data_IF_094534186529
#
_entry.id   IF_094534186529
#
_cell.length_a   1.000
_cell.length_b   1.000
_cell.length_c   1.000
_cell.angle_alpha   90.00
_cell.angle_beta   90.00
_cell.angle_gamma   90.00
#
_symmetry.space_group_name_H-M   'P 1'
#
loop_
_entity.id
_entity.type
_entity.pdbx_description
1 polymer ?
#
# COMPACT_ATOMS: atom_id res chain seq x y z
N UNK A 1 -3.38 15.80 5.49
CA UNK A 1 -4.62 15.52 4.51
C UNK A 1 -5.79 16.49 5.33
N UNK A 2 -6.65 16.39 4.17
CA UNK A 2 -8.07 16.81 4.89
C UNK A 2 -9.28 15.69 5.00
N UNK A 3 -9.50 15.08 6.50
CA UNK A 3 -10.54 14.61 5.93
C UNK A 3 -12.01 14.52 5.56
N UNK A 4 -11.84 13.37 4.73
CA UNK A 4 -13.75 13.80 4.03
C UNK A 4 -14.52 12.94 4.95
N UNK A 5 -15.29 13.74 5.97
CA UNK A 5 -16.20 13.20 6.32
C UNK A 5 -15.72 12.33 8.08
N UNK A 6 -14.27 13.21 8.41
CA UNK A 6 -14.07 12.51 9.45
C UNK A 6 -13.09 10.80 9.14
N UNK A 7 -13.00 10.39 7.79
CA UNK A 7 -12.28 8.90 7.24
C UNK A 7 -11.22 9.52 6.28
N UNK A 8 -10.37 8.29 6.62
CA UNK A 8 -9.34 8.20 5.58
C UNK A 8 -9.17 6.48 5.82
N UNK A 9 -8.95 6.51 4.09
CA UNK A 9 -8.80 5.40 3.37
C UNK A 9 -7.13 4.53 3.66
N UNK A 10 -7.00 3.30 4.42
CA UNK A 10 -5.89 2.99 4.52
C UNK A 10 -5.34 1.73 4.04
N UNK A 11 -4.23 1.55 3.84
CA UNK A 11 -3.31 0.23 3.05
C UNK A 11 -2.10 -0.09 3.84
N UNK A 12 -1.95 -1.59 4.68
CA UNK A 12 -0.80 -1.45 4.79
C UNK A 12 -0.28 -2.85 4.55
N UNK A 13 1.15 -3.41 4.55
CA UNK A 13 1.59 -4.32 3.96
C UNK A 13 2.91 -4.68 4.87
N UNK A 14 3.41 -5.42 5.66
CA UNK A 14 4.35 -6.23 5.99
C UNK A 14 5.58 -6.79 4.74
N UNK A 15 6.33 -6.67 4.83
CA UNK A 15 7.66 -6.77 4.28
C UNK A 15 8.24 -7.65 5.78
N UNK A 16 7.91 -8.69 5.90
CA UNK A 16 8.63 -9.82 7.15
C UNK A 16 8.26 -11.19 6.46
N UNK A 17 9.24 -12.28 6.99
CA UNK A 17 9.31 -13.86 6.70
C UNK A 17 7.91 -13.84 7.60
N UNK A 18 7.09 -15.12 6.65
CA UNK A 18 5.95 -14.91 7.15
C UNK A 18 6.01 -16.18 8.30
N UNK A 19 7.05 -16.95 8.94
CA UNK A 19 7.05 -16.98 9.94
C UNK A 19 7.20 -15.87 11.52
N UNK A 20 7.44 -14.92 11.13
CA UNK A 20 7.23 -13.54 12.06
C UNK A 20 6.34 -12.65 11.61
N UNK A 21 5.74 -12.58 10.43
CA UNK A 21 4.46 -11.86 10.21
C UNK A 21 3.45 -12.53 10.77
N UNK A 22 2.73 -11.72 11.86
CA UNK A 22 1.47 -11.57 12.72
C UNK A 22 0.30 -11.26 11.82
N UNK A 23 0.40 -12.00 10.80
CA UNK A 23 -1.21 -11.23 9.65
C UNK A 23 -1.46 -10.22 9.39
N UNK A 24 -0.27 -8.83 9.94
CA UNK A 24 -1.38 -7.21 10.16
C UNK A 24 -0.58 -7.15 8.43
N UNK A 25 -1.61 -7.41 7.51
CA UNK A 25 -2.27 -7.20 6.60
C UNK A 25 -3.39 -6.47 6.67
N UNK A 26 -3.36 -5.31 6.22
CA UNK A 26 -4.70 -4.17 6.51
C UNK A 26 -5.26 -3.37 4.81
N UNK A 27 -6.29 -3.66 5.12
CA UNK A 27 -6.87 -2.87 4.01
C UNK A 27 -8.39 -2.21 4.61
N UNK A 28 -8.59 -0.80 4.52
CA UNK A 28 -9.42 -0.11 5.31
C UNK A 28 -10.14 0.88 4.67
N UNK A 29 -11.15 0.85 3.80
CA UNK A 29 -11.53 2.33 2.72
C UNK A 29 -11.72 3.41 3.53
N UNK A 30 -12.26 3.08 4.70
CA UNK A 30 -12.92 4.52 5.33
C UNK A 30 -12.90 4.17 6.92
N UNK A 31 -11.68 4.07 7.21
CA UNK A 31 -10.99 4.24 8.57
C UNK A 31 -11.26 5.63 9.45
N UNK A 32 -11.60 5.78 10.64
CA UNK A 32 -11.81 7.06 11.71
C UNK A 32 -10.59 8.01 11.06
N UNK A 33 -10.29 9.11 11.05
CA UNK A 33 -9.18 9.68 10.95
C UNK A 33 -8.84 10.06 12.16
N UNK A 34 -9.86 10.15 13.46
CA UNK A 34 -9.63 10.38 14.69
C UNK A 34 -8.41 9.39 15.05
N UNK A 35 -8.61 8.33 14.45
CA UNK A 35 -7.63 6.58 14.82
C UNK A 35 -6.25 6.99 14.12
N UNK A 36 -6.04 7.64 13.24
CA UNK A 36 -4.75 7.88 12.65
C UNK A 36 -3.99 8.80 13.38
N UNK A 37 -2.75 8.04 13.62
CA UNK A 37 -1.72 9.51 14.31
C UNK A 37 -0.45 9.50 13.19
N UNK A 38 -0.99 10.99 12.88
CA UNK A 38 -0.06 11.68 11.61
C UNK A 38 0.83 12.47 12.95
N UNK A 39 2.25 12.28 12.59
CA UNK A 39 3.71 12.88 13.17
C UNK A 39 3.09 14.46 12.14
N UNK A 40 3.99 15.41 12.79
CA UNK A 40 4.90 16.41 11.68
C UNK A 40 5.89 15.97 11.07
N UNK A 41 5.25 16.27 9.56
CA UNK A 41 6.01 16.06 8.65
C UNK A 41 5.19 14.84 7.60
N UNK A 42 4.28 14.57 8.09
CA UNK A 42 3.38 13.51 7.62
C UNK A 42 3.28 12.03 7.00
N UNK A 43 4.30 11.82 8.77
CA UNK A 43 4.54 10.25 8.91
C UNK A 43 3.28 9.90 9.57
N UNK A 44 2.44 8.84 9.26
CA UNK A 44 1.71 7.74 10.17
C UNK A 44 2.37 7.08 11.21
N UNK A 45 2.01 7.17 12.45
CA UNK A 45 2.29 6.24 13.35
C UNK A 45 1.79 5.61 14.45
N UNK A 46 0.16 5.10 13.65
CA UNK A 46 -1.03 4.70 13.91
C UNK A 46 -1.52 4.66 12.85
N UNK A 47 -1.88 3.44 12.89
CA UNK A 47 -2.79 3.05 11.29
C UNK A 47 -4.28 1.93 11.72
N UNK A 48 -5.50 2.73 11.53
CA UNK A 48 -6.55 2.39 11.89
C UNK A 48 -6.79 0.77 11.08
N UNK A 49 -6.74 -0.71 11.52
CA UNK A 49 -7.27 -1.31 10.29
C UNK A 49 -8.89 -1.56 9.96
N UNK A 50 -9.78 -0.75 10.29
CA UNK A 50 -10.93 -1.04 10.17
C UNK A 50 -11.67 0.61 10.35
N UNK A 51 -12.99 0.37 10.70
CA UNK A 51 -14.20 1.48 10.74
C UNK A 51 -14.15 1.55 12.33
N UNK A 52 -13.71 0.61 12.94
CA UNK A 52 -13.87 0.17 14.51
C UNK A 52 -12.15 1.55 14.70
N UNK A 53 -12.84 2.24 15.96
CA UNK A 53 -11.68 3.25 16.03
C UNK A 53 -10.82 2.42 17.19
N UNK A 54 -10.81 1.18 17.64
CA UNK A 54 -10.20 0.97 18.60
C UNK A 54 -8.89 -0.37 17.65
N UNK A 55 -9.42 -0.37 16.84
CA UNK A 55 -8.27 -1.60 15.91
C UNK A 55 -7.28 -0.98 14.87
N UNK A 56 -6.49 -0.52 15.59
CA UNK A 56 -4.87 -0.03 15.30
C UNK A 56 -3.69 -0.50 15.53
N UNK A 57 -2.97 -0.58 14.27
CA UNK A 57 -1.80 -0.82 14.28
C UNK A 57 -0.82 0.42 14.27
N UNK A 58 0.01 -0.10 15.66
CA UNK A 58 0.67 1.66 15.60
C UNK A 58 2.47 1.11 16.06
N UNK A 59 2.92 2.31 15.79
CA UNK A 59 4.36 2.39 15.88
C UNK A 59 4.88 2.47 17.49
N UNK A 60 5.51 1.14 18.19
CA UNK A 60 5.91 0.93 19.77
C UNK A 60 7.37 1.94 19.47
N UNK A 61 7.98 1.80 18.39
CA UNK A 61 9.34 2.60 18.73
C UNK A 61 10.58 2.64 17.34
N UNK A 62 10.83 3.27 17.02
CA UNK A 62 11.52 3.26 15.55
C UNK A 62 10.99 4.21 14.33
N UNK A 63 11.72 3.87 13.43
CA UNK A 63 11.82 5.15 12.17
C UNK A 63 10.10 5.03 11.16
N UNK A 64 9.79 6.66 10.65
CA UNK A 64 8.92 6.14 9.47
C UNK A 64 9.69 6.82 8.27
N UNK A 65 9.88 5.77 7.46
CA UNK A 65 10.86 6.53 6.11
C UNK A 65 10.05 6.73 5.04
N UNK A 66 10.52 7.19 3.99
CA UNK A 66 10.17 6.84 2.90
C UNK A 66 8.97 7.89 2.31
N UNK A 67 8.36 8.77 3.56
CA UNK A 67 7.49 9.73 3.23
C UNK A 67 6.88 10.19 2.56
N UNK A 68 6.40 10.36 1.32
CA UNK A 68 6.30 10.89 0.43
C UNK A 68 4.33 11.15 0.16
N UNK A 69 4.12 12.33 -0.59
CA UNK A 69 2.63 12.68 -0.88
C UNK A 69 2.26 13.08 -2.06
N UNK A 70 1.09 13.14 -2.50
CA UNK A 70 0.16 13.58 -3.32
C UNK A 70 -0.66 14.56 -3.23
N UNK A 71 -0.18 16.02 -2.79
CA UNK A 71 -1.04 16.74 -2.61
C UNK A 71 -1.78 16.82 -1.09
N UNK A 72 -3.22 16.96 -0.92
CA UNK A 72 -3.67 16.67 0.41
C UNK A 72 -4.93 15.14 0.36
N UNK A 73 -4.39 14.52 -1.18
CA UNK A 73 -5.31 13.09 -1.05
C UNK A 73 -4.55 12.30 -0.87
N UNK A 74 -3.42 11.92 -0.27
CA UNK A 74 -2.83 10.88 0.12
C UNK A 74 -1.20 11.13 0.50
N UNK A 75 -0.95 10.24 1.61
CA UNK A 75 0.78 9.86 1.62
C UNK A 75 0.69 8.82 2.13
N UNK A 76 2.00 8.42 1.10
CA UNK A 76 2.51 7.02 1.50
C UNK A 76 3.95 7.26 2.43
N UNK A 77 4.20 6.11 3.18
CA UNK A 77 5.68 5.35 4.09
C UNK A 77 5.77 4.23 4.61
N UNK A 78 6.98 4.28 5.33
CA UNK A 78 7.43 2.72 5.20
C UNK A 78 8.03 2.67 6.97
N UNK A 79 7.26 2.18 7.94
CA UNK A 79 8.34 1.74 8.85
C UNK A 79 8.99 1.10 9.02
N UNK A 80 10.68 1.04 9.26
CA UNK A 80 11.45 0.66 9.24
C UNK A 80 12.49 0.69 10.48
N UNK A 81 13.77 -0.29 11.00
CA UNK A 81 14.11 -0.32 12.33
C UNK A 81 13.21 0.33 13.32
N UNK A 82 11.81 -0.85 13.40
CA UNK A 82 11.09 -0.76 13.65
C UNK A 82 10.69 -1.76 14.94
N UNK A 83 9.42 -1.23 16.17
CA UNK A 83 8.76 -2.20 16.35
C UNK A 83 7.36 -1.49 16.67
N UNK A 84 6.42 -2.62 15.99
CA UNK A 84 4.95 -2.44 16.18
C UNK A 84 4.40 -2.84 17.61
N UNK A 85 3.18 -2.49 18.15
CA UNK A 85 2.29 -2.85 18.81
C UNK A 85 1.81 -3.98 19.23
N UNK A 86 1.61 -4.63 17.88
CA UNK A 86 1.66 -6.29 17.94
C UNK A 86 2.77 -6.87 17.99
N UNK A 87 4.24 -6.27 18.47
CA UNK A 87 5.41 -6.94 18.84
C UNK A 87 6.57 -7.67 17.65
N UNK A 88 6.07 -7.29 16.22
CA UNK A 88 6.40 -7.02 15.04
C UNK A 88 7.88 -6.30 14.91
N UNK A 89 9.33 -6.88 14.62
CA UNK A 89 10.17 -6.19 14.62
C UNK A 89 10.64 -6.41 13.31
N UNK A 90 11.37 -5.22 12.96
CA UNK A 90 11.72 -4.46 11.24
C UNK A 90 13.43 -3.99 10.74
N UNK A 91 14.05 -4.63 10.66
CA UNK A 91 15.12 -4.52 10.24
C UNK A 91 15.22 -3.33 9.23
N UNK A 92 15.99 -2.41 8.90
CA UNK A 92 16.31 -1.22 8.12
C UNK A 92 15.22 -1.79 6.38
N UNK A 93 15.77 -3.06 5.83
CA UNK A 93 15.59 -3.30 4.30
C UNK A 93 14.18 -3.95 4.55
N UNK A 94 13.48 -4.08 5.86
CA UNK A 94 12.16 -4.97 6.38
C UNK A 94 11.41 -3.58 6.61
N UNK A 95 10.14 -4.12 6.86
CA UNK A 95 9.04 -2.79 7.20
C UNK A 95 7.58 -2.98 6.88
N UNK A 96 6.75 -2.04 7.37
CA UNK A 96 5.45 -1.89 7.02
C UNK A 96 5.60 -1.02 6.12
N UNK A 97 5.14 -1.15 4.93
CA UNK A 97 4.58 -0.12 4.05
C UNK A 97 2.87 0.42 4.18
N UNK A 98 3.09 1.73 4.37
CA UNK A 98 1.38 2.29 4.44
C UNK A 98 1.52 3.23 3.19
N UNK A 99 0.01 3.33 2.70
CA UNK A 99 -0.76 4.20 2.07
C UNK A 99 -2.12 5.15 2.69
N UNK A 100 -1.90 6.05 3.54
CA UNK A 100 -3.61 7.00 3.71
C UNK A 100 -3.66 7.93 2.99
N UNK A 101 -4.61 7.70 2.71
CA UNK A 101 -5.45 8.84 1.83
C UNK A 101 -7.13 9.35 2.10
N UNK A 102 -7.35 10.53 1.33
CA UNK A 102 -8.79 10.75 1.59
C UNK A 102 -9.65 10.00 0.73
N UNK A 103 -10.65 9.20 1.18
CA UNK A 103 -11.47 8.54 0.36
C UNK A 103 -12.02 8.59 -0.68
N UNK A 104 -12.16 7.94 -1.44
CA UNK A 104 -13.00 8.14 -2.71
C UNK A 104 -13.62 6.92 -3.15
N UNK A 105 -15.01 7.22 -2.78
CA UNK A 105 -16.26 6.64 -3.50
C UNK A 105 -16.73 6.52 -5.27
N UNK A 106 -16.15 5.69 -6.02
CA UNK A 106 -16.29 5.38 -7.32
C UNK A 106 -17.54 4.67 -7.41
N UNK A 107 -18.35 5.30 -8.49
CA UNK A 107 -19.86 4.87 -8.69
C UNK A 107 -19.59 3.53 -10.13
N UNK A 108 -20.63 2.87 -9.68
CA UNK A 108 -20.49 2.24 -10.75
C UNK A 108 -20.66 2.27 -12.17
N UNK A 109 -20.12 2.63 -13.40
CA UNK A 109 -20.31 3.12 -14.54
C UNK A 109 -19.75 1.99 -15.33
N UNK A 110 -20.18 2.05 -16.60
CA UNK A 110 -19.21 1.50 -18.39
C UNK A 110 -17.80 2.52 -17.93
N UNK A 111 -16.83 1.76 -18.52
CA UNK A 111 -15.66 2.22 -18.91
C UNK A 111 -14.30 2.28 -18.15
N UNK A 112 -13.40 2.26 -18.74
CA UNK A 112 -11.91 2.14 -18.58
C UNK A 112 -11.11 3.46 -18.22
N UNK A 113 -10.31 3.40 -17.08
CA UNK A 113 -9.16 4.62 -16.82
C UNK A 113 -7.80 3.87 -16.73
N UNK A 114 -7.00 3.98 -18.08
CA UNK A 114 -5.61 3.97 -17.54
C UNK A 114 -4.58 4.07 -16.07
N UNK A 115 -4.20 3.58 -16.16
CA UNK A 115 -3.68 3.91 -14.55
C UNK A 115 -2.15 3.53 -14.55
N UNK A 116 -1.24 4.93 -14.27
CA UNK A 116 -0.08 4.54 -14.32
C UNK A 116 0.88 5.07 -13.34
N UNK A 117 2.13 4.69 -12.65
CA UNK A 117 2.68 5.06 -11.32
C UNK A 117 3.01 6.54 -11.17
N UNK A 118 2.40 7.27 -10.23
CA UNK A 118 2.58 8.32 -9.87
C UNK A 118 3.84 8.51 -9.07
N UNK A 119 3.79 7.57 -7.59
CA UNK A 119 4.37 7.80 -6.45
C UNK A 119 4.33 6.13 -5.67
N UNK A 120 5.90 5.68 -5.83
CA UNK A 120 6.36 4.22 -5.14
C UNK A 120 7.37 4.83 -3.87
N UNK A 121 7.20 3.77 -2.70
CA UNK A 121 8.45 3.89 -2.22
C UNK A 121 9.61 2.42 -2.37
N UNK A 122 10.31 2.45 -1.32
CA UNK A 122 11.34 1.34 -2.50
C UNK A 122 10.74 -0.11 -1.66
N UNK A 123 11.25 -1.22 -2.88
CA UNK A 123 10.87 -2.64 -2.70
C UNK A 123 11.91 -3.01 -1.25
N UNK A 124 10.96 -3.55 -0.02
CA UNK A 124 12.26 -4.10 0.95
C UNK A 124 11.91 -5.73 0.96
N UNK A 125 12.91 -6.13 1.03
CA UNK A 125 13.24 -7.74 1.69
C UNK A 125 13.10 -8.20 2.54
N UNK A 126 12.23 -9.29 2.75
CA UNK A 126 11.85 -9.63 3.89
C UNK A 126 12.63 -10.53 4.56
N UNK A 127 13.40 -11.29 4.26
CA UNK A 127 14.28 -11.65 4.49
C UNK A 127 15.98 -10.68 5.51
N UNK A 128 15.46 -8.80 4.99
CA UNK A 128 16.67 -8.19 5.58
C UNK A 128 17.77 -7.89 4.52
N UNK A 129 17.92 -8.73 3.84
CA UNK A 129 18.69 -8.41 2.34
C UNK A 129 18.88 -7.02 1.63
N UNK A 130 19.43 -6.54 1.74
CA UNK A 130 19.21 -5.21 0.09
C UNK A 130 18.08 -5.30 -0.56
N UNK A 131 17.11 -4.33 -0.12
CA UNK A 131 15.67 -3.89 -1.27
C UNK A 131 16.22 -3.41 -2.73
N UNK A 132 15.32 -3.27 -3.23
CA UNK A 132 15.03 -2.56 -4.45
C UNK A 132 14.31 -1.79 -5.07
N UNK A 133 13.70 -1.45 -6.30
CA UNK A 133 13.21 -0.15 -6.46
C UNK A 133 12.13 -1.08 -7.78
N UNK A 134 10.79 0.19 -7.34
CA UNK A 134 10.18 -0.22 -8.23
C UNK A 134 10.14 0.74 -9.45
N UNK A 135 10.58 0.07 -10.59
CA UNK A 135 11.04 0.47 -11.94
C UNK A 135 9.20 1.17 -12.66
N UNK A 136 8.66 0.39 -12.82
CA UNK A 136 7.41 0.53 -13.20
C UNK A 136 5.77 0.18 -12.68
N UNK A 137 4.80 0.74 -12.53
CA UNK A 137 3.64 -0.08 -11.80
C UNK A 137 2.43 0.75 -13.13
N UNK A 138 1.53 -0.05 -13.47
CA UNK A 138 0.16 -0.13 -14.52
C UNK A 138 -0.95 -0.78 -14.68
N UNK A 139 -1.91 -0.67 -14.49
CA UNK A 139 -3.05 -1.07 -14.58
C UNK A 139 -4.25 -0.52 -15.40
N UNK A 140 -5.15 -1.00 -15.31
CA UNK A 140 -6.50 -0.75 -15.94
C UNK A 140 -7.64 -0.67 -15.13
N UNK A 141 -8.07 0.58 -14.54
CA UNK A 141 -9.01 0.52 -13.79
C UNK A 141 -10.45 0.09 -14.46
N UNK A 142 -10.70 -0.91 -13.78
CA UNK A 142 -12.48 -0.91 -14.46
C UNK A 142 -13.73 -0.63 -13.58
N UNK A 143 -14.58 0.44 -14.41
CA UNK A 143 -15.48 1.10 -13.19
C UNK A 143 -16.47 0.47 -13.13
N UNK A 144 -16.73 -0.37 -13.71
CA UNK A 144 -18.05 -1.06 -13.55
C UNK A 144 -17.87 -2.75 -12.90
N UNK A 145 -16.90 -2.87 -12.98
CA UNK A 145 -16.65 -4.34 -11.97
C UNK A 145 -15.64 -3.98 -10.88
N UNK A 146 -15.38 -2.18 -10.71
CA UNK A 146 -14.80 -1.89 -9.57
C UNK A 146 -13.37 -2.84 -9.35
N UNK A 147 -12.48 -3.16 -10.69
CA UNK A 147 -11.10 -4.09 -10.38
C UNK A 147 -10.59 -3.08 -10.99
N UNK A 148 -9.15 -3.18 -10.56
CA UNK A 148 -8.03 -3.18 -11.24
C UNK A 148 -7.54 -4.47 -12.22
N UNK A 149 -7.41 -4.41 -13.57
CA UNK A 149 -6.89 -5.37 -14.30
C UNK A 149 -5.59 -5.34 -15.37
N UNK A 150 -5.09 -6.42 -15.21
CA UNK A 150 -3.99 -6.58 -15.93
C UNK A 150 -2.66 -5.42 -15.16
N UNK A 151 -2.93 -5.71 -13.65
CA UNK A 151 -2.00 -4.95 -12.60
C UNK A 151 -0.41 -5.49 -13.22
N UNK A 152 0.63 -4.93 -13.39
CA UNK A 152 1.57 -5.11 -13.90
C UNK A 152 3.22 -4.09 -13.11
N UNK A 153 3.56 -4.61 -12.43
CA UNK A 153 4.46 -3.97 -11.57
C UNK A 153 6.25 -4.86 -11.89
N UNK A 154 6.84 -3.25 -12.19
CA UNK A 154 8.37 -4.01 -12.96
C UNK A 154 9.51 -3.81 -11.32
N UNK A 155 9.74 -5.14 -10.72
CA UNK A 155 11.02 -4.74 -9.83
C UNK A 155 12.19 -4.83 -10.19
N UNK A 156 13.06 -3.94 -9.75
CA UNK A 156 14.57 -4.27 -10.14
C UNK A 156 15.07 -4.62 -8.37
N UNK A 157 15.73 -5.58 -8.28
CA UNK A 157 16.66 -6.23 -7.11
C UNK A 157 17.80 -6.99 -7.70
N UNK A 158 18.95 -6.24 -6.87
CA UNK A 158 19.91 -6.75 -7.38
C UNK A 158 20.81 -6.86 -8.64
N UNK A 159 20.26 -5.95 -9.60
CA UNK A 159 20.37 -5.51 -10.82
C UNK A 159 19.57 -6.54 -11.72
N UNK A 160 19.07 -7.22 -11.11
CA UNK A 160 17.71 -7.74 -11.86
C UNK A 160 16.37 -7.83 -11.85
N UNK A 161 15.74 -8.10 -13.28
CA UNK A 161 14.42 -7.36 -12.99
C UNK A 161 13.50 -8.74 -12.89
N UNK A 162 12.74 -8.31 -12.57
CA UNK A 162 11.23 -9.35 -12.31
C UNK A 162 9.78 -8.63 -12.73
N UNK A 163 9.01 -9.05 -13.00
CA UNK A 163 7.62 -8.87 -14.07
C UNK A 163 6.93 -9.65 -13.13
N UNK A 164 5.99 -8.76 -11.92
CA UNK A 164 4.96 -9.35 -11.13
C UNK A 164 3.70 -9.06 -11.57
N UNK A 165 2.57 -9.70 -12.63
CA UNK A 165 1.65 -9.30 -13.02
C UNK A 165 0.64 -9.66 -12.32
N UNK A 166 -0.80 -9.47 -11.74
CA UNK A 166 -2.17 -9.56 -11.29
C UNK A 166 -3.30 -9.24 -12.83
N UNK A 167 -3.37 -10.76 -12.99
CA UNK A 167 -4.77 -10.14 -14.16
C UNK A 167 -6.15 -9.49 -13.75
N UNK A 168 -6.65 -9.51 -12.09
CA UNK A 168 -7.64 -9.05 -11.94
C UNK A 168 -7.48 -8.90 -9.92
N UNK A 169 -7.95 -7.53 -9.76
CA UNK A 169 -7.72 -6.77 -8.33
C UNK A 169 -8.94 -6.75 -7.72
N UNK A 170 -9.81 -6.62 -6.64
CA UNK A 170 -10.76 -5.86 -6.47
C UNK A 170 -10.47 -4.59 -5.67
N UNK A 171 -11.19 -3.27 -6.03
CA UNK A 171 -10.48 -2.51 -5.16
C UNK A 171 -11.24 -2.44 -4.16
N UNK A 172 -10.34 -1.87 -3.06
CA UNK A 172 -10.38 -1.77 -1.66
C UNK A 172 -10.73 -3.14 -0.95
N UNK A 173 -10.07 -4.07 -1.50
CA UNK A 173 -10.03 -5.78 -1.04
C UNK A 173 -8.27 -6.00 -1.71
N UNK A 174 -7.85 -7.38 -1.83
CA UNK A 174 -7.37 -8.32 -1.40
C UNK A 174 -7.56 -8.97 -2.68
N UNK A 175 -6.46 -9.11 -3.39
CA UNK A 175 -6.08 -10.43 -4.22
C UNK A 175 -4.96 -11.00 -4.26
N UNK A 176 -4.98 -12.35 -4.49
CA UNK A 176 -3.58 -13.56 -4.64
C UNK A 176 -3.77 -14.32 -5.95
N UNK A 177 -2.32 -13.80 -7.33
CA UNK A 177 -2.48 -14.42 -7.85
C UNK A 177 -0.81 -15.17 -8.15
N UNK A 178 -1.21 -16.18 -7.96
CA UNK A 178 0.43 -16.86 -7.97
C UNK A 178 1.04 -16.75 -6.77
N UNK A 179 2.26 -16.35 -6.99
CA UNK A 179 2.88 -15.58 -5.75
C UNK A 179 2.93 -13.96 -5.51
N UNK A 180 1.83 -13.72 -6.32
CA UNK A 180 1.71 -12.00 -5.79
C UNK A 180 0.63 -11.61 -5.28
N UNK A 181 0.71 -11.39 -3.77
CA UNK A 181 -0.56 -10.48 -3.02
C UNK A 181 -0.34 -9.06 -3.32
N UNK A 182 -2.06 -8.61 -3.61
CA UNK A 182 -2.01 -7.16 -4.07
C UNK A 182 -3.50 -6.69 -2.68
N UNK A 183 -3.02 -5.96 -2.40
CA UNK A 183 -3.96 -4.85 -1.48
C UNK A 183 -3.94 -3.58 -2.24
N UNK A 184 -5.66 -3.26 -2.34
CA UNK A 184 -5.93 -1.51 -2.79
C UNK A 184 -6.79 -1.00 -2.18
N UNK A 185 -6.40 0.58 -2.11
CA UNK A 185 -7.78 1.50 -1.67
C UNK A 185 -8.02 2.40 -2.87
N UNK A 186 -8.94 2.87 -3.47
CA UNK A 186 -9.26 4.11 -4.11
C UNK A 186 -9.28 5.64 -3.32
N UNK A 187 -8.54 6.00 -3.60
CA UNK A 187 -8.55 7.61 -2.73
C UNK A 187 -8.54 9.24 -3.71
N UNK A 188 -8.75 10.23 -3.44
CA UNK A 188 -8.64 11.12 -3.89
C UNK A 188 -10.17 11.92 -3.98
N UNK A 189 -9.87 13.36 -4.84
CA UNK A 189 -11.20 13.80 -4.29
C UNK A 189 -11.88 13.73 -5.61
N UNK A 190 -11.14 13.23 -6.74
CA UNK A 190 -11.69 13.62 -8.76
C UNK A 190 -11.77 12.24 -8.62
N UNK A 191 -13.65 11.82 -8.85
CA UNK A 191 -13.87 10.01 -9.47
C UNK A 191 -13.45 9.99 -10.98
N UNK A 192 -13.24 11.11 -11.82
CA UNK A 192 -12.74 11.03 -13.06
C UNK A 192 -11.35 10.96 -13.53
N UNK A 193 -10.25 11.20 -12.13
CA UNK A 193 -8.70 11.15 -12.10
C UNK A 193 -8.82 10.45 -10.30
N UNK A 194 -9.06 9.38 -10.79
CA UNK A 194 -9.05 8.90 -9.01
C UNK A 194 -7.28 8.30 -8.65
N UNK A 195 -7.11 8.09 -7.24
CA UNK A 195 -6.05 7.44 -7.20
C UNK A 195 -6.15 5.85 -6.26
N UNK A 196 -5.00 5.52 -7.01
CA UNK A 196 -5.30 3.97 -6.57
C UNK A 196 -3.94 3.66 -5.74
N UNK A 197 -3.65 3.28 -4.86
CA UNK A 197 -2.60 2.93 -3.47
C UNK A 197 -3.12 1.94 -3.26
N UNK A 198 -1.92 1.15 -3.78
CA UNK A 198 -2.09 -0.72 -3.81
C UNK A 198 -0.25 -0.79 -3.08
N UNK A 199 -0.80 -2.00 -1.93
CA UNK A 199 0.05 -2.39 -1.71
C UNK A 199 0.57 -3.86 -1.63
N UNK A 200 1.75 -4.51 -2.31
CA UNK A 200 2.19 -5.74 -2.48
C UNK A 200 3.24 -6.41 -1.68
N UNK A 201 3.27 -7.52 -1.68
CA UNK A 201 4.08 -8.88 -1.72
C UNK A 201 4.03 -9.80 -2.38
N UNK A 202 4.97 -10.08 -2.77
CA UNK A 202 5.62 -11.38 -3.56
C UNK A 202 6.63 -12.47 -3.27
N UNK A 203 6.80 -13.46 -3.42
CA UNK A 203 7.97 -14.49 -3.63
C UNK A 203 7.95 -14.17 -5.01
N UNK A 204 9.81 -14.22 -5.41
CA UNK A 204 10.46 -14.11 -6.33
C UNK A 204 11.08 -15.84 -6.44
N UNK A 205 11.26 -15.99 -7.90
CA UNK A 205 11.71 -17.31 -8.04
C UNK A 205 13.04 -17.84 -7.47
N UNK A 206 13.82 -17.04 -6.81
CA UNK A 206 14.83 -18.00 -5.58
C UNK A 206 14.30 -17.49 -4.31
N UNK A 207 13.06 -18.09 -4.01
CA UNK A 207 12.44 -17.50 -2.73
C UNK A 207 12.64 -16.84 -2.16
N UNK A 208 12.90 -15.39 -2.65
CA UNK A 208 12.98 -14.26 -2.02
C UNK A 208 11.38 -13.76 -1.38
N UNK A 209 11.42 -13.29 -0.75
CA UNK A 209 9.79 -12.70 -0.50
C UNK A 209 10.24 -10.90 -0.41
N UNK A 210 9.39 -10.33 -1.27
CA UNK A 210 9.74 -8.88 -1.20
C UNK A 210 8.40 -7.86 -1.02
N UNK A 211 8.21 -6.88 -0.52
CA UNK A 211 6.78 -5.80 -0.65
C UNK A 211 7.34 -4.45 -0.78
N UNK A 212 5.96 -3.69 -1.47
CA UNK A 212 6.16 -2.23 -1.80
C UNK A 212 4.69 -1.78 -1.55
N UNK A 213 4.49 -0.28 -1.72
CA UNK A 213 4.01 0.49 -2.40
C UNK A 213 3.91 0.96 -3.14
N UNK A 214 2.99 1.65 -4.14
CA UNK A 214 2.69 2.59 -4.87
C UNK A 214 1.19 3.00 -5.07
N UNK A 215 1.50 3.92 -5.63
CA UNK A 215 -0.08 4.88 -5.67
C UNK A 215 0.04 5.00 -7.67
N UNK A 216 -0.77 4.56 -8.18
CA UNK A 216 -1.09 4.88 -9.65
C UNK A 216 -2.09 6.27 -9.17
N UNK A 217 -2.15 7.16 -10.29
CA UNK A 217 -3.29 7.95 -10.99
C UNK A 217 -3.68 7.25 -12.47
N UNK A 218 -4.74 7.15 -12.07
CA UNK A 218 -5.58 6.79 -13.41
C UNK A 218 -6.52 7.44 -14.37
N UNK A 219 -6.71 7.69 -15.80
CA UNK A 219 -7.17 8.99 -16.32
C UNK A 219 -7.54 8.51 -17.71
#
# INVERSE_FOLDING_TARGET
MVPNNGQLAVVVVPSLPVAYSKNRNMTAPDAPASSQVQQTGGAFTTLASSAAATDCLGLAHGAVTEVQSVGSDMAIGRWNQAMDTDGNTYASQQGVHYAVGTPLSLSATSGTLACTQLIADTVASNDGSAGGTLGMASATLDLGTRTLNDLSLSVNLANTQYALTNSQSPLNGVSTTGQLSVQSVVVGHDATQPLVAVGYSATLPDSQGIGGGVVLQCR
#
